data_IF_936825400997
#
_entry.id   IF_936825400997
#
_cell.length_a   1.000
_cell.length_b   1.000
_cell.length_c   1.000
_cell.angle_alpha   90.00
_cell.angle_beta   90.00
_cell.angle_gamma   90.00
#
_symmetry.space_group_name_H-M   'P 1'
#
loop_
_entity.id
_entity.type
_entity.pdbx_description
1 polymer ?
#
# COMPACT_ATOMS: atom_id res chain seq x y z
N UNK A 1 8.65 -7.00 19.42
CA UNK A 1 9.48 -6.32 18.07
C UNK A 1 9.11 -6.92 16.67
N UNK A 2 8.91 -6.89 15.99
CA UNK A 2 8.57 -7.28 14.15
C UNK A 2 9.69 -7.88 13.74
N UNK A 3 9.32 -9.44 13.83
CA UNK A 3 10.55 -10.66 13.44
C UNK A 3 10.62 -10.60 12.52
N UNK A 4 9.90 -10.20 11.44
CA UNK A 4 10.38 -10.12 9.92
C UNK A 4 10.65 -8.45 9.34
N UNK A 5 11.05 -7.74 10.02
CA UNK A 5 11.59 -6.75 9.78
C UNK A 5 13.16 -6.85 10.88
N UNK A 6 13.14 -7.18 11.83
CA UNK A 6 14.64 -8.07 12.31
C UNK A 6 15.52 -8.85 11.48
N UNK A 7 14.89 -9.92 10.61
CA UNK A 7 15.82 -10.33 9.38
C UNK A 7 15.44 -9.92 8.44
N UNK A 8 14.44 -8.80 7.93
CA UNK A 8 15.00 -7.93 6.99
C UNK A 8 16.37 -6.74 7.13
N UNK A 9 16.33 -6.43 8.22
CA UNK A 9 17.81 -5.38 8.52
C UNK A 9 19.06 -6.04 7.83
N UNK A 10 19.01 -7.28 8.24
CA UNK A 10 20.86 -7.30 8.30
C UNK A 10 20.50 -7.55 6.53
N UNK A 11 19.48 -8.54 5.80
CA UNK A 11 19.24 -8.85 4.29
C UNK A 11 19.50 -7.80 3.85
N UNK A 12 18.84 -6.47 3.89
CA UNK A 12 19.39 -4.81 3.14
C UNK A 12 20.28 -4.40 3.41
N UNK A 13 20.79 -4.68 4.36
CA UNK A 13 22.61 -4.39 4.56
C UNK A 13 23.24 -4.81 4.00
N UNK A 14 23.43 -6.27 4.20
CA UNK A 14 24.08 -7.11 2.37
C UNK A 14 23.92 -6.73 1.26
N UNK A 15 22.81 -6.57 0.93
CA UNK A 15 21.78 -6.34 -0.37
C UNK A 15 23.01 -4.37 -0.92
N UNK A 16 22.38 -3.31 0.48
CA UNK A 16 23.38 -2.67 0.06
C UNK A 16 24.87 -1.96 -0.12
N UNK A 17 25.43 -3.04 0.54
CA UNK A 17 27.01 -3.66 0.70
C UNK A 17 27.30 -3.99 -0.46
N UNK A 18 26.66 -5.34 -1.45
CA UNK A 18 27.61 -5.65 -2.40
C UNK A 18 26.32 -5.66 -3.77
N UNK A 19 25.33 -4.92 -3.78
CA UNK A 19 24.58 -4.85 -4.97
C UNK A 19 25.46 -3.69 -5.83
N UNK A 20 25.27 -3.71 -6.84
CA UNK A 20 25.72 -3.21 -8.17
C UNK A 20 25.09 -1.78 -8.00
N UNK A 21 23.94 -1.67 -7.27
CA UNK A 21 22.36 -0.45 -7.69
C UNK A 21 22.65 0.43 -6.75
N UNK A 22 23.64 0.94 -5.84
CA UNK A 22 24.15 1.47 -4.85
C UNK A 22 25.46 2.16 -5.17
N UNK A 23 25.69 3.74 -5.06
CA UNK A 23 27.35 4.33 -5.15
C UNK A 23 28.01 4.10 -3.84
N UNK A 24 29.04 4.13 -4.14
CA UNK A 24 30.13 3.69 -2.84
C UNK A 24 29.68 4.72 -1.91
N UNK A 25 29.28 6.03 -2.19
CA UNK A 25 29.27 7.48 -0.87
C UNK A 25 27.43 6.53 -0.46
N UNK A 26 26.67 5.55 -0.92
CA UNK A 26 25.74 5.14 -0.65
C UNK A 26 25.77 4.17 0.39
N UNK A 27 26.86 3.45 0.19
CA UNK A 27 27.43 2.25 1.11
C UNK A 27 27.72 2.28 2.39
N UNK A 28 27.89 3.82 2.94
CA UNK A 28 28.05 4.32 4.22
C UNK A 28 27.03 4.12 5.13
N UNK A 29 27.21 4.04 6.73
CA UNK A 29 26.05 3.63 7.35
C UNK A 29 25.09 5.56 7.35
N UNK A 30 23.57 4.91 7.40
CA UNK A 30 22.62 6.24 7.14
C UNK A 30 22.11 6.28 8.50
N UNK A 31 22.05 7.91 8.85
CA UNK A 31 21.51 8.03 10.29
C UNK A 31 19.57 8.10 10.19
N UNK A 32 19.13 7.27 11.02
CA UNK A 32 17.83 7.04 11.09
C UNK A 32 17.30 7.58 12.87
N UNK A 33 16.49 8.08 13.40
CA UNK A 33 15.99 8.01 14.51
C UNK A 33 17.33 8.69 15.58
N UNK A 34 18.17 9.67 14.47
CA UNK A 34 19.37 9.87 15.54
C UNK A 34 20.13 9.06 15.66
N UNK A 35 20.00 7.85 14.89
CA UNK A 35 21.53 6.48 14.94
C UNK A 35 21.77 5.80 14.09
N UNK A 36 22.79 5.66 13.45
CA UNK A 36 23.93 5.52 12.54
C UNK A 36 23.24 4.11 12.25
N UNK A 37 23.15 3.13 11.18
CA UNK A 37 22.52 2.01 11.03
C UNK A 37 22.99 1.41 9.25
N UNK A 38 24.00 0.67 9.23
CA UNK A 38 23.73 0.05 8.31
C UNK A 38 22.89 -0.79 7.26
N UNK A 39 21.82 -0.85 7.18
CA UNK A 39 20.53 -0.99 6.62
C UNK A 39 19.47 0.37 6.56
N UNK A 40 20.45 1.57 6.38
CA UNK A 40 20.04 2.82 6.45
C UNK A 40 20.77 3.82 5.35
N UNK A 41 20.62 4.18 4.45
CA UNK A 41 21.33 4.93 2.99
C UNK A 41 21.99 6.53 3.83
N UNK A 42 22.90 7.17 3.69
CA UNK A 42 22.99 8.42 3.80
C UNK A 42 21.99 9.51 3.48
N UNK A 43 21.03 10.32 4.15
CA UNK A 43 20.52 11.18 3.82
C UNK A 43 20.29 11.87 1.94
N UNK A 44 21.30 12.10 1.92
CA UNK A 44 21.90 12.64 0.37
C UNK A 44 21.55 11.71 -0.65
N UNK A 45 22.06 10.42 -0.20
CA UNK A 45 21.81 8.83 -0.95
C UNK A 45 20.41 8.53 -0.93
N UNK A 46 19.56 9.13 -0.43
CA UNK A 46 17.98 8.53 0.11
C UNK A 46 17.50 7.82 -1.56
N UNK A 47 17.59 8.73 -2.47
CA UNK A 47 16.94 8.52 -4.16
C UNK A 47 17.52 7.01 -4.45
N UNK A 48 18.75 6.87 -3.79
CA UNK A 48 18.95 4.88 -4.29
C UNK A 48 18.44 4.24 -3.17
N UNK A 49 17.28 4.15 -2.32
CA UNK A 49 16.71 3.59 -2.37
C UNK A 49 15.96 3.20 -3.44
N UNK A 50 15.48 3.80 -4.46
CA UNK A 50 14.66 3.19 -5.45
C UNK A 50 15.61 2.80 -6.77
N UNK A 51 14.41 1.95 -7.27
CA UNK A 51 15.38 1.16 -8.48
C UNK A 51 16.02 1.90 -9.81
N UNK A 52 17.19 1.72 -9.91
CA UNK A 52 17.85 3.02 -10.71
C UNK A 52 16.68 3.16 -12.02
N UNK A 53 16.23 2.68 -12.37
CA UNK A 53 15.42 2.60 -13.93
C UNK A 53 14.20 3.37 -13.58
N UNK A 54 13.61 3.50 -12.52
CA UNK A 54 12.46 4.58 -12.50
C UNK A 54 13.18 5.51 -11.22
N UNK A 55 14.04 6.00 -10.71
CA UNK A 55 14.31 6.71 -9.70
C UNK A 55 13.95 8.14 -10.39
N UNK A 56 14.12 8.20 -11.59
CA UNK A 56 14.08 10.25 -11.47
C UNK A 56 12.70 9.99 -11.94
N UNK A 57 11.89 9.00 -12.34
CA UNK A 57 10.60 9.24 -13.03
C UNK A 57 9.08 9.45 -11.96
N UNK A 58 9.60 8.66 -11.01
CA UNK A 58 9.13 8.83 -9.56
C UNK A 58 9.09 9.49 -8.81
N UNK A 59 10.34 9.84 -8.47
CA UNK A 59 10.57 11.05 -7.94
C UNK A 59 9.78 12.42 -8.44
N UNK A 60 10.06 12.83 -9.85
CA UNK A 60 9.30 13.41 -10.69
C UNK A 60 8.04 13.08 -10.23
N UNK A 61 7.32 12.42 -10.30
CA UNK A 61 5.65 12.02 -10.21
C UNK A 61 5.59 12.36 -8.67
N UNK A 62 6.05 11.60 -8.24
CA UNK A 62 6.14 12.58 -6.59
C UNK A 62 5.83 14.23 -6.28
N UNK A 63 7.16 14.50 -6.90
CA UNK A 63 6.90 15.74 -6.68
C UNK A 63 5.67 16.87 -7.41
N UNK A 64 5.72 16.58 -8.84
CA UNK A 64 4.62 16.95 -9.18
C UNK A 64 2.57 16.49 -9.16
N UNK A 65 2.64 15.73 -8.46
CA UNK A 65 1.59 15.05 -7.74
C UNK A 65 1.60 15.55 -5.91
N UNK A 66 2.61 16.16 -5.41
CA UNK A 66 2.77 16.59 -4.14
C UNK A 66 2.32 15.52 -2.94
N UNK A 67 2.99 13.80 -3.50
CA UNK A 67 2.88 13.36 -2.60
C UNK A 67 4.03 13.32 -1.67
N UNK A 68 3.75 13.54 -0.45
CA UNK A 68 4.81 13.26 0.58
C UNK A 68 5.45 11.41 0.55
N UNK A 69 6.43 11.51 1.13
CA UNK A 69 7.59 10.60 1.18
C UNK A 69 7.28 10.06 2.92
N UNK A 70 6.73 9.04 3.14
CA UNK A 70 7.00 8.65 4.30
C UNK A 70 8.46 8.55 4.76
N UNK A 71 8.51 9.16 6.08
CA UNK A 71 9.92 9.26 6.83
C UNK A 71 10.47 9.38 5.54
N UNK A 72 10.68 10.18 4.52
CA UNK A 72 11.11 11.04 3.93
C UNK A 72 11.74 12.17 4.53
N UNK A 73 12.58 13.02 3.54
CA UNK A 73 13.05 14.87 4.16
C UNK A 73 13.95 15.34 2.88
N UNK A 74 13.40 16.22 2.94
CA UNK A 74 13.61 17.39 1.77
C UNK A 74 12.96 16.59 0.04
N UNK A 75 12.11 15.94 0.44
CA UNK A 75 10.98 15.76 -0.73
C UNK A 75 11.65 14.24 -1.02
N UNK A 76 12.93 14.28 -0.70
CA UNK A 76 13.33 12.58 -1.15
C UNK A 76 12.73 11.16 -0.42
N UNK A 77 12.76 10.30 -0.64
CA UNK A 77 12.27 8.80 -0.43
C UNK A 77 12.75 8.67 1.16
N UNK A 78 12.28 7.40 1.89
CA UNK A 78 13.51 7.47 3.23
C UNK A 78 13.92 6.97 2.81
N UNK A 79 15.10 7.05 3.49
CA UNK A 79 16.14 6.44 3.60
C UNK A 79 16.68 5.05 4.27
N UNK A 80 15.49 4.40 5.12
CA UNK A 80 15.38 3.65 5.48
C UNK A 80 14.89 2.41 4.66
N UNK A 81 15.58 1.03 4.53
CA UNK A 81 15.90 0.06 3.22
C UNK A 81 14.59 -0.90 3.50
N UNK A 82 14.14 -1.03 4.78
CA UNK A 82 12.53 -1.43 4.77
C UNK A 82 11.58 -0.67 4.83
N UNK A 83 11.57 0.39 4.36
CA UNK A 83 10.36 1.58 3.89
C UNK A 83 9.43 0.82 3.38
N UNK A 84 7.84 1.03 3.56
CA UNK A 84 6.92 0.08 3.02
C UNK A 84 6.39 0.78 1.75
N UNK A 85 6.34 1.95 1.74
CA UNK A 85 6.04 3.00 0.26
C UNK A 85 7.38 3.07 -0.87
N UNK A 86 8.46 2.64 -0.59
CA UNK A 86 9.58 2.75 -1.23
C UNK A 86 9.81 1.10 -1.31
N UNK A 87 9.34 0.33 -0.89
CA UNK A 87 8.80 -0.64 -1.14
C UNK A 87 7.77 -1.11 -2.47
N UNK A 88 6.45 -0.65 -2.22
CA UNK A 88 5.34 -0.27 -2.86
C UNK A 88 5.40 0.40 -4.19
N UNK A 89 6.25 1.59 -4.40
CA UNK A 89 7.19 2.36 -5.64
C UNK A 89 7.90 1.17 -6.43
N UNK A 90 9.00 0.42 -5.46
CA UNK A 90 10.06 -0.67 -6.55
C UNK A 90 9.21 -1.27 -6.66
N UNK A 91 8.09 -1.73 -6.66
CA UNK A 91 7.27 -2.98 -6.95
C UNK A 91 6.32 -2.72 -8.55
N UNK A 92 5.62 -1.64 -7.88
CA UNK A 92 4.11 -1.04 -8.67
C UNK A 92 4.71 -0.09 -10.08
N UNK A 93 5.47 0.61 -9.63
CA UNK A 93 6.12 2.05 -10.35
C UNK A 93 6.60 1.75 -11.96
N UNK A 94 7.09 0.52 -11.98
CA UNK A 94 7.79 0.02 -12.97
C UNK A 94 6.75 -0.55 -14.16
N UNK A 95 5.13 -0.56 -13.86
CA UNK A 95 4.13 -0.87 -14.44
C UNK A 95 2.94 0.55 -14.92
N UNK A 96 3.90 1.45 -14.68
CA UNK A 96 2.87 3.03 -14.31
C UNK A 96 3.00 3.68 -15.82
N UNK A 97 3.69 2.80 -17.06
CA UNK A 97 3.25 3.27 -18.17
C UNK A 97 3.60 1.99 -19.25
N UNK A 98 3.40 1.46 -18.73
CA UNK A 98 3.18 -0.34 -19.52
C UNK A 98 2.23 -1.44 -19.51
N UNK A 99 0.80 -0.86 -19.63
CA UNK A 99 -0.25 -1.19 -19.64
C UNK A 99 -0.98 -2.82 -19.90
N UNK A 100 -0.17 -3.30 -20.68
CA UNK A 100 0.36 -4.89 -20.85
C UNK A 100 0.58 -5.48 -19.91
N UNK A 101 1.99 -5.41 -19.44
CA UNK A 101 2.41 -5.78 -18.37
C UNK A 101 1.25 -5.55 -17.03
N UNK A 102 1.59 -4.36 -16.70
CA UNK A 102 -0.34 -4.28 -15.68
C UNK A 102 -1.12 -5.41 -15.77
N UNK A 103 -1.86 -5.35 -16.85
CA UNK A 103 -2.91 -6.68 -17.12
C UNK A 103 -2.58 -7.75 -16.68
N UNK A 104 -1.03 -7.92 -17.16
CA UNK A 104 -0.71 -9.48 -16.88
C UNK A 104 -0.63 -9.64 -15.69
N UNK A 105 -0.06 -8.50 -14.59
CA UNK A 105 0.35 -8.30 -13.14
C UNK A 105 -1.06 -9.01 -12.73
N UNK A 106 -2.48 -8.17 -13.23
CA UNK A 106 -3.16 -7.96 -11.93
C UNK A 106 -4.50 -8.92 -12.51
N UNK A 107 -4.51 -9.82 -13.88
CA UNK A 107 -5.34 -11.00 -13.72
C UNK A 107 -5.04 -11.89 -13.68
N UNK A 108 -3.67 -11.96 -12.18
CA UNK A 108 -3.67 -13.09 -11.41
C UNK A 108 -4.40 -13.11 -10.13
N UNK A 109 -4.91 -11.68 -10.02
CA UNK A 109 -6.17 -11.29 -9.21
C UNK A 109 -7.27 -10.94 -9.89
N UNK A 110 -7.51 -10.61 -10.64
CA UNK A 110 -8.62 -10.12 -11.33
C UNK A 110 -8.70 -10.88 -12.73
N UNK A 111 -8.90 -11.90 -12.78
CA UNK A 111 -8.80 -13.06 -13.82
C UNK A 111 -9.72 -12.82 -15.33
N UNK A 112 -11.21 -11.48 -14.91
CA UNK A 112 -11.96 -11.16 -15.37
C UNK A 112 -11.44 -9.65 -16.38
N UNK A 113 -10.31 -9.44 -16.35
CA UNK A 113 -9.59 -7.77 -16.80
C UNK A 113 -9.66 -7.95 -18.36
N UNK A 114 -10.10 -7.04 -18.84
CA UNK A 114 -9.80 -7.17 -20.25
C UNK A 114 -8.52 -6.23 -20.59
N UNK A 115 -8.54 -5.01 -19.98
CA UNK A 115 -7.43 -4.06 -19.69
C UNK A 115 -7.54 -2.51 -19.30
N UNK A 116 -6.07 -2.70 -18.57
CA UNK A 116 -6.20 -1.06 -17.31
C UNK A 116 -6.78 0.09 -18.33
N UNK A 117 -7.14 1.05 -17.52
CA UNK A 117 -7.17 2.36 -18.26
C UNK A 117 -6.54 3.44 -17.02
N UNK A 118 -6.02 4.71 -17.63
CA UNK A 118 -4.98 5.28 -16.88
C UNK A 118 -5.94 6.11 -15.82
N UNK A 119 -4.83 6.09 -14.72
CA UNK A 119 -5.65 6.32 -13.60
C UNK A 119 -5.57 7.69 -13.49
N UNK A 120 -4.28 8.63 -14.33
CA UNK A 120 -4.24 9.90 -13.76
C UNK A 120 -4.27 10.38 -15.29
N UNK A 121 -4.29 12.05 -15.24
CA UNK A 121 -5.04 12.49 -16.34
C UNK A 121 -3.08 13.13 -17.20
N UNK A 122 -2.06 12.52 -16.86
CA UNK A 122 -0.73 12.50 -17.59
C UNK A 122 -0.97 11.06 -18.35
N UNK A 123 -1.35 10.29 -18.37
CA UNK A 123 -1.71 8.73 -18.69
C UNK A 123 -1.17 7.85 -18.23
N UNK A 124 -0.94 8.20 -16.65
CA UNK A 124 -0.16 6.59 -16.16
C UNK A 124 -1.08 5.67 -15.52
N UNK A 125 -1.05 4.48 -15.70
CA UNK A 125 -1.79 3.86 -14.89
C UNK A 125 -1.90 3.00 -13.55
N UNK A 126 -0.79 3.31 -12.84
CA UNK A 126 -0.98 3.51 -11.49
C UNK A 126 -0.70 5.01 -11.18
N UNK A 127 -1.24 5.09 -10.09
CA UNK A 127 -1.41 6.00 -9.02
C UNK A 127 -1.13 5.62 -7.29
N UNK A 128 -0.33 6.60 -7.10
CA UNK A 128 0.36 6.29 -5.70
C UNK A 128 -0.62 7.35 -4.93
N UNK A 129 -0.91 7.22 -3.56
CA UNK A 129 -1.31 7.73 -2.48
C UNK A 129 -2.17 8.12 -2.76
N UNK A 130 -3.51 7.15 -3.48
CA UNK A 130 -4.77 7.89 -4.02
C UNK A 130 -5.82 8.03 -2.61
N UNK A 131 -6.08 9.42 -2.75
CA UNK A 131 -7.05 9.71 -2.35
C UNK A 131 -8.83 10.26 -2.67
N UNK A 132 -9.24 9.87 -3.64
CA UNK A 132 -10.11 10.19 -4.15
C UNK A 132 -9.57 11.62 -4.97
N UNK A 133 -10.67 11.91 -6.38
CA UNK A 133 -10.98 12.80 -6.72
C UNK A 133 -11.39 14.18 -5.94
N UNK A 134 -12.71 13.60 -4.51
CA UNK A 134 -13.17 14.41 -3.78
C UNK A 134 -12.74 14.17 -2.49
N UNK A 135 -13.31 14.91 -1.44
CA UNK A 135 -13.39 14.54 0.11
C UNK A 135 -14.26 13.45 0.70
N UNK A 136 -14.51 11.97 0.10
CA UNK A 136 -15.44 11.29 0.35
C UNK A 136 -15.89 10.91 1.67
N UNK A 137 -14.55 11.25 2.48
CA UNK A 137 -14.59 10.57 3.93
C UNK A 137 -15.09 11.83 5.10
N UNK A 138 -14.97 12.87 4.39
CA UNK A 138 -15.21 14.53 5.42
C UNK A 138 -13.87 14.45 6.00
N UNK A 139 -12.56 13.83 5.86
CA UNK A 139 -11.36 13.79 6.47
C UNK A 139 -10.87 16.07 6.84
N UNK A 140 -10.58 16.06 7.73
CA UNK A 140 -10.39 17.29 8.32
C UNK A 140 -9.05 17.89 7.16
N UNK A 141 -9.39 18.69 6.17
CA UNK A 141 -8.57 20.16 5.40
C UNK A 141 -7.74 20.90 5.98
N UNK A 142 -6.33 20.76 5.75
CA UNK A 142 -5.81 21.89 6.54
C UNK A 142 -5.88 23.28 5.84
N UNK A 143 -5.65 24.20 7.16
CA UNK A 143 -5.63 25.70 7.44
C UNK A 143 -5.20 26.23 5.30
N UNK A 144 -4.41 25.62 4.71
CA UNK A 144 -4.28 25.78 2.98
C UNK A 144 -5.39 25.45 2.41
N UNK A 145 -6.37 24.62 2.79
CA UNK A 145 -7.47 24.35 1.88
C UNK A 145 -7.15 23.29 1.06
N UNK A 146 -5.96 22.89 1.07
CA UNK A 146 -5.51 21.79 0.37
C UNK A 146 -5.53 20.05 0.71
N UNK A 147 -5.68 19.19 -0.11
CA UNK A 147 -5.90 18.10 0.39
C UNK A 147 -4.60 17.72 -0.28
N UNK A 148 -3.75 16.73 0.21
CA UNK A 148 -2.02 16.45 0.45
C UNK A 148 -2.38 14.53 0.25
N UNK A 149 -1.78 14.34 -0.88
CA UNK A 149 -1.49 12.44 -0.83
C UNK A 149 -0.35 12.10 -0.16
N UNK A 150 -0.43 11.03 0.42
CA UNK A 150 0.69 10.53 1.82
C UNK A 150 0.44 11.64 3.42
N UNK A 151 -0.32 12.07 3.25
CA UNK A 151 -0.53 13.08 4.32
C UNK A 151 -1.98 13.72 4.94
N UNK A 152 -2.22 13.39 6.63
CA UNK A 152 -3.60 13.61 6.88
C UNK A 152 -4.84 13.21 6.49
N UNK A 153 -4.82 12.28 5.38
CA UNK A 153 -5.81 11.99 4.45
C UNK A 153 -5.97 9.99 4.70
N UNK A 154 -7.11 9.53 4.27
CA UNK A 154 -6.63 8.01 3.71
C UNK A 154 -6.36 7.95 2.39
N UNK A 155 -5.01 7.79 2.45
CA UNK A 155 -4.64 7.64 1.14
C UNK A 155 -4.39 6.10 0.57
N UNK A 156 -4.79 5.46 -0.27
CA UNK A 156 -4.26 3.70 -1.07
C UNK A 156 -2.65 4.20 -1.21
N UNK A 157 -1.86 3.13 -0.85
CA UNK A 157 -0.47 3.07 -1.01
C UNK A 157 -0.09 3.46 -2.72
N UNK A 158 -1.45 2.41 -3.26
CA UNK A 158 -1.66 2.43 -4.94
C UNK A 158 -2.68 2.67 -5.02
N UNK A 159 -3.36 2.75 -6.77
CA UNK A 159 -4.20 2.41 -7.16
C UNK A 159 -4.65 2.61 -8.68
N UNK A 160 -5.42 1.80 -9.48
CA UNK A 160 -5.32 0.97 -10.55
C UNK A 160 -6.81 1.23 -11.46
N UNK A 161 -7.02 1.38 -12.27
CA UNK A 161 -8.48 1.09 -13.41
C UNK A 161 -8.10 0.67 -14.31
N UNK A 162 -9.10 -0.34 -14.77
CA UNK A 162 -9.56 -1.54 -15.49
C UNK A 162 -10.87 -2.01 -15.91
N UNK A 163 -10.88 -2.11 -17.19
CA UNK A 163 -12.30 -2.64 -17.46
C UNK A 163 -12.34 -4.28 -17.27
N UNK A 164 -13.24 -4.99 -17.13
CA UNK A 164 -13.74 -6.31 -17.33
C UNK A 164 -14.06 -6.68 -19.10
N UNK A 165 -14.33 -8.36 -18.62
CA UNK A 165 -14.23 -8.63 -20.32
C UNK A 165 -15.86 -8.23 -20.22
N UNK A 166 -17.08 -7.66 -19.29
CA UNK A 166 -18.34 -7.84 -19.39
C UNK A 166 -18.34 -5.88 -19.95
N UNK A 167 -17.54 -6.12 -19.86
CA UNK A 167 -17.77 -4.04 -20.15
C UNK A 167 -17.38 -2.68 -18.97
N UNK A 168 -18.12 -4.10 -17.43
CA UNK A 168 -17.82 -2.82 -16.56
C UNK A 168 -16.61 -2.26 -16.19
N UNK A 169 -16.16 -0.86 -15.72
CA UNK A 169 -14.65 -0.62 -14.92
C UNK A 169 -15.09 -0.68 -13.69
N UNK A 170 -13.31 -1.09 -13.03
CA UNK A 170 -12.96 -1.12 -11.91
C UNK A 170 -11.88 -0.23 -10.95
N UNK A 171 -12.19 0.46 -9.85
CA UNK A 171 -11.09 0.85 -9.40
C UNK A 171 -10.51 -0.26 -8.13
N UNK A 172 -9.63 -0.28 -8.25
CA UNK A 172 -9.11 -1.34 -7.12
C UNK A 172 -7.63 -0.08 -6.31
N UNK A 173 -8.03 -0.06 -5.06
CA UNK A 173 -7.74 0.84 -4.03
C UNK A 173 -6.68 -0.14 -3.51
N UNK A 174 -5.08 0.48 -3.69
CA UNK A 174 -3.69 -1.23 -3.16
C UNK A 174 -3.55 -0.83 -2.04
N UNK A 175 -3.58 -1.46 -0.88
CA UNK A 175 -3.40 -1.49 0.10
C UNK A 175 -1.68 -2.65 0.21
N UNK A 176 -0.72 -1.41 0.43
CA UNK A 176 0.71 -2.07 0.52
C UNK A 176 1.40 -2.32 1.16
N UNK A 177 2.08 -3.64 2.34
CA UNK A 177 2.50 -4.06 3.18
C UNK A 177 3.55 -4.55 3.00
N UNK A 178 4.84 -4.45 3.82
CA UNK A 178 6.16 -4.91 3.82
C UNK A 178 6.21 -5.70 4.72
N UNK A 179 7.07 -4.99 6.20
CA UNK A 179 7.62 -5.06 7.58
C UNK A 179 6.81 -4.52 8.52
N UNK A 180 5.11 -4.27 8.37
CA UNK A 180 4.88 -3.69 9.77
C UNK A 180 4.64 -5.19 10.36
N UNK A 181 3.91 -4.62 12.00
CA UNK A 181 4.09 -5.10 12.47
C UNK A 181 2.75 -4.42 13.73
N UNK A 182 1.80 -4.94 13.73
CA UNK A 182 0.68 -3.90 15.16
C UNK A 182 0.79 -4.57 16.54
N UNK A 183 0.62 -3.93 17.26
CA UNK A 183 -0.14 -3.84 18.45
C UNK A 183 -1.40 -3.55 18.85
N UNK A 184 -1.95 -3.89 19.91
CA UNK A 184 -2.92 -3.50 20.33
C UNK A 184 -3.33 -2.40 21.01
N UNK A 185 -3.31 -1.44 20.42
CA UNK A 185 -2.92 -0.30 20.70
C UNK A 185 -4.64 0.59 20.02
N UNK A 186 -5.33 0.73 21.48
CA UNK A 186 -6.37 1.30 21.14
C UNK A 186 -5.96 2.87 20.07
N UNK A 187 -6.42 3.43 19.05
CA UNK A 187 -6.67 4.90 18.29
C UNK A 187 -7.74 5.53 18.26
N UNK A 188 -8.97 5.03 18.86
CA UNK A 188 -9.93 6.07 18.75
C UNK A 188 -9.71 7.67 19.54
N UNK A 189 -8.66 7.66 20.30
CA UNK A 189 -8.17 9.18 20.63
C UNK A 189 -6.67 9.60 20.21
N UNK A 190 -7.15 10.32 19.32
CA UNK A 190 -5.73 10.85 18.75
C UNK A 190 -4.86 11.90 19.90
N UNK A 191 -3.45 11.32 19.68
CA UNK A 191 -2.55 12.33 20.92
C UNK A 191 -3.00 14.24 20.89
N UNK A 192 -3.88 14.34 19.77
CA UNK A 192 -4.23 15.62 20.29
C UNK A 192 -5.90 15.61 20.58
N UNK A 193 -6.27 14.74 21.25
CA UNK A 193 -7.47 14.60 21.85
C UNK A 193 -8.13 14.52 21.12
N UNK A 194 -8.20 14.31 19.89
CA UNK A 194 -9.32 14.34 18.85
C UNK A 194 -10.15 12.78 18.80
N UNK A 195 -11.26 12.75 19.08
CA UNK A 195 -11.59 11.34 19.07
C UNK A 195 -12.02 10.81 17.20
N UNK A 196 -11.58 9.82 16.97
CA UNK A 196 -11.35 9.38 15.60
C UNK A 196 -12.84 8.89 15.38
N UNK A 197 -13.78 8.38 16.01
CA UNK A 197 -15.36 8.06 15.79
C UNK A 197 -16.14 9.23 14.85
N UNK A 198 -15.43 10.23 15.68
CA UNK A 198 -16.77 11.43 15.32
C UNK A 198 -16.62 11.50 13.54
N UNK A 199 -15.34 11.10 12.60
CA UNK A 199 -14.77 11.50 11.34
C UNK A 199 -15.73 10.30 10.83
N UNK A 200 -15.58 9.02 10.66
CA UNK A 200 -16.06 8.04 10.09
C UNK A 200 -17.81 7.87 10.50
N UNK A 201 -18.12 8.15 11.92
CA UNK A 201 -19.40 7.56 12.87
C UNK A 201 -20.43 8.00 11.37
N UNK A 202 -20.48 8.89 10.76
CA UNK A 202 -21.04 9.05 9.59
C UNK A 202 -21.71 8.02 8.63
N UNK A 203 -20.66 7.37 8.03
CA UNK A 203 -20.00 6.23 7.12
C UNK A 203 -20.48 4.88 7.47
N UNK A 204 -20.45 4.49 9.06
CA UNK A 204 -20.33 3.52 9.88
C UNK A 204 -22.34 3.29 10.36
N UNK A 205 -22.82 4.36 10.39
CA UNK A 205 -24.14 4.63 10.71
C UNK A 205 -24.99 4.26 9.29
N UNK A 206 -24.62 4.30 8.04
CA UNK A 206 -25.21 4.85 6.64
C UNK A 206 -25.95 3.07 7.12
N UNK A 207 -26.85 2.65 5.83
CA UNK A 207 -27.57 1.63 5.99
C UNK A 207 -27.00 0.56 4.65
N UNK A 208 -26.26 1.20 3.69
CA UNK A 208 -25.10 0.81 2.40
C UNK A 208 -23.69 0.91 3.14
N UNK A 209 -23.88 1.01 4.20
CA UNK A 209 -22.18 0.80 5.23
C UNK A 209 -21.52 -0.21 4.54
N UNK A 210 -20.65 -0.81 4.20
CA UNK A 210 -19.47 -1.97 3.21
C UNK A 210 -19.45 -3.19 4.29
N UNK A 211 -19.37 -2.78 5.78
CA UNK A 211 -18.67 -3.78 6.54
C UNK A 211 -20.36 -4.04 7.41
N UNK A 212 -20.23 -5.77 7.81
CA UNK A 212 -21.33 -6.18 7.88
C UNK A 212 -21.58 -6.08 9.62
N UNK A 213 -21.81 -5.08 9.99
CA UNK A 213 -22.35 -4.68 11.86
C UNK A 213 -22.90 -5.57 12.44
N UNK A 214 -23.63 -6.93 11.69
CA UNK A 214 -24.20 -7.78 13.01
C UNK A 214 -22.81 -8.83 13.25
N UNK A 215 -21.68 -8.95 12.52
CA UNK A 215 -20.57 -9.44 13.10
C UNK A 215 -19.27 -8.38 13.72
N UNK A 216 -19.72 -7.11 13.85
CA UNK A 216 -18.63 -6.56 14.83
C UNK A 216 -19.39 -6.13 16.07
N UNK A 217 -18.89 -6.38 17.29
CA UNK A 217 -19.19 -6.12 18.62
C UNK A 217 -19.30 -4.52 18.54
N UNK A 218 -18.60 -3.53 18.46
CA UNK A 218 -18.71 -2.19 18.79
C UNK A 218 -17.76 -1.70 17.24
N UNK A 219 -17.98 -0.54 17.23
CA UNK A 219 -17.46 0.33 15.92
C UNK A 219 -16.08 0.97 16.55
N UNK A 220 -16.03 0.76 17.90
CA UNK A 220 -14.64 1.07 18.96
C UNK A 220 -13.14 0.05 18.45
N UNK A 221 -14.38 -1.25 17.73
CA UNK A 221 -13.01 -2.90 17.85
C UNK A 221 -12.63 -2.24 16.78
N UNK A 222 -12.77 -1.00 15.59
CA UNK A 222 -11.91 -1.02 14.26
C UNK A 222 -10.80 -0.28 14.59
N UNK A 223 -10.72 0.63 15.50
CA UNK A 223 -10.13 1.36 16.07
C UNK A 223 -8.60 1.01 16.46
N UNK A 224 -8.11 0.03 16.05
CA UNK A 224 -6.60 -1.15 15.96
C UNK A 224 -6.07 -1.02 14.70
N UNK A 225 -5.24 -0.66 14.68
CA UNK A 225 -4.29 -1.04 13.49
C UNK A 225 -4.09 -2.87 13.35
N UNK A 226 -4.38 -3.44 12.17
CA UNK A 226 -4.31 -2.51 10.74
C UNK A 226 -5.73 -2.46 10.81
N UNK A 227 -6.59 -2.84 11.00
CA UNK A 227 -8.54 -2.41 11.45
C UNK A 227 -8.93 -0.96 11.23
N UNK A 228 -7.77 -0.18 11.68
CA UNK A 228 -8.39 1.14 11.14
C UNK A 228 -8.40 1.75 10.20
N UNK A 229 -6.80 1.08 9.65
CA UNK A 229 -6.57 1.40 8.24
C UNK A 229 -7.71 0.68 7.24
N UNK A 230 -7.77 -0.52 7.62
CA UNK A 230 -8.49 -1.00 6.15
C UNK A 230 -10.07 -0.58 6.61
N UNK A 231 -10.70 -0.30 7.46
CA UNK A 231 -12.05 0.48 8.20
C UNK A 231 -11.96 1.18 6.49
N UNK A 232 -11.09 2.25 6.66
CA UNK A 232 -11.06 3.96 5.93
C UNK A 232 -10.59 3.80 4.61
N UNK A 233 -10.08 2.72 4.60
CA UNK A 233 -9.69 2.40 2.72
C UNK A 233 -11.21 1.55 2.47
N UNK A 234 -11.96 1.08 3.10
CA UNK A 234 -13.42 0.23 2.58
C UNK A 234 -14.54 1.12 2.70
N UNK A 235 -14.11 2.40 3.83
CA UNK A 235 -14.93 3.44 3.10
C UNK A 235 -15.18 4.89 2.34
N UNK A 236 -13.68 4.36 1.90
CA UNK A 236 -13.30 5.58 0.69
C UNK A 236 -13.52 4.31 -0.37
N UNK A 237 -13.16 3.24 -0.48
CA UNK A 237 -14.23 2.32 -1.81
C UNK A 237 -15.57 2.67 -1.93
N UNK A 238 -16.24 2.47 -0.85
CA UNK A 238 -17.86 2.38 -0.99
C UNK A 238 -18.04 4.07 -1.69
N UNK A 239 -17.56 4.78 -1.26
CA UNK A 239 -18.21 6.05 -1.61
C UNK A 239 -17.51 6.60 -2.69
N UNK A 240 -16.38 6.05 -3.27
CA UNK A 240 -15.97 6.45 -4.50
C UNK A 240 -16.89 5.66 -5.81
N UNK A 241 -17.40 4.39 -5.28
CA UNK A 241 -18.00 3.45 -6.01
C UNK A 241 -19.61 4.22 -6.08
N UNK A 242 -20.19 4.90 -5.11
CA UNK A 242 -21.38 5.45 -5.04
C UNK A 242 -21.32 7.00 -5.67
N UNK A 243 -19.85 7.35 -5.97
CA UNK A 243 -19.80 8.70 -6.73
C UNK A 243 -19.62 8.16 -8.59
N UNK A 244 -19.43 7.21 -8.58
CA UNK A 244 -19.10 6.54 -10.22
C UNK A 244 -17.38 7.44 -10.15
N UNK A 245 -16.78 7.49 -8.99
CA UNK A 245 -15.64 8.22 -9.61
C UNK A 245 -14.90 7.58 -10.80
N UNK A 246 -14.28 8.48 -11.90
CA UNK A 246 -13.54 8.16 -13.06
C UNK A 246 -14.67 7.05 -14.05
N UNK A 247 -15.76 7.37 -13.42
CA UNK A 247 -16.95 6.48 -14.47
C UNK A 247 -16.57 4.62 -13.88
N UNK A 248 -16.30 4.90 -12.49
CA UNK A 248 -15.96 3.31 -11.89
C UNK A 248 -17.56 2.68 -11.89
N UNK A 249 -17.96 1.81 -11.82
CA UNK A 249 -19.17 0.30 -11.55
C UNK A 249 -18.27 -0.59 -10.36
N UNK A 250 -17.29 -0.29 -10.20
CA UNK A 250 -16.94 -0.79 -8.67
C UNK A 250 -15.46 -0.12 -8.58
N UNK A 251 -15.60 -0.04 -6.53
CA UNK A 251 -14.18 0.20 -6.45
C UNK A 251 -14.24 -0.92 -5.22
N UNK A 252 -12.84 -1.75 -5.57
CA UNK A 252 -12.45 -2.27 -4.45
C UNK A 252 -11.24 -2.33 -3.75
N UNK A 253 -10.77 -3.00 -2.58
CA UNK A 253 -9.85 -3.32 -1.68
C UNK A 253 -9.06 -3.93 -2.46
N UNK A 254 -7.90 -4.05 -2.50
CA UNK A 254 -6.49 -5.27 -2.88
C UNK A 254 -5.80 -5.08 -1.90
N UNK A 255 -5.47 -5.93 -1.18
CA UNK A 255 -4.48 -6.02 0.32
C UNK A 255 -3.24 -6.70 -0.71
N UNK A 256 -1.55 -6.12 -0.40
CA UNK A 256 -1.28 -6.98 -0.94
C UNK A 256 0.33 -7.05 0.44
N UNK A 257 1.00 -7.96 0.62
CA UNK A 257 1.73 -8.43 1.87
C UNK A 257 2.52 -9.54 1.63
N UNK A 258 3.83 -9.27 1.77
CA UNK A 258 4.53 -10.16 1.86
C UNK A 258 4.00 -11.60 2.87
N UNK A 259 4.25 -12.99 1.95
CA UNK A 259 3.79 -13.99 3.10
C UNK A 259 4.38 -14.40 4.11
N UNK A 260 5.49 -14.00 3.92
CA UNK A 260 6.20 -14.04 5.28
C UNK A 260 6.46 -13.33 5.90
N UNK A 261 5.94 -12.28 6.13
CA UNK A 261 5.42 -11.13 7.10
C UNK A 261 3.92 -12.03 8.21
N UNK A 262 4.58 -13.21 8.94
CA UNK A 262 3.63 -13.69 10.00
C UNK A 262 3.23 -12.54 11.08
N UNK A 263 3.92 -11.44 11.03
CA UNK A 263 3.37 -10.47 12.10
C UNK A 263 2.23 -9.41 12.04
N UNK A 264 2.24 -9.29 10.78
CA UNK A 264 0.80 -8.78 10.42
C UNK A 264 -0.15 -9.57 10.44
N UNK A 265 -0.02 -10.56 10.47
CA UNK A 265 -1.65 -11.82 11.01
C UNK A 265 -2.31 -11.64 11.89
N UNK A 266 -1.35 -10.88 13.31
CA UNK A 266 -1.90 -10.79 14.44
C UNK A 266 -3.25 -10.10 14.49
N UNK A 267 -4.38 -10.56 15.42
CA UNK A 267 -5.75 -9.80 15.75
C UNK A 267 -5.65 -9.13 16.41
N UNK A 268 -5.30 -7.25 16.60
CA UNK A 268 -4.56 -6.82 16.96
C UNK A 268 -6.09 -6.06 18.25
N UNK A 269 -7.23 -5.87 17.36
CA UNK A 269 -8.14 -5.42 18.40
C UNK A 269 -9.34 -6.92 19.07
N UNK A 270 -8.85 -6.87 20.01
CA UNK A 270 -9.05 -7.99 21.41
C UNK A 270 -10.52 -8.37 21.06
N UNK A 271 -11.82 -8.20 21.12
CA UNK A 271 -12.83 -8.26 20.63
C UNK A 271 -13.08 -8.92 19.17
N UNK A 272 -12.19 -8.84 18.64
CA UNK A 272 -12.62 -9.18 17.23
C UNK A 272 -11.64 -10.83 17.31
N UNK A 273 -10.78 -11.07 17.82
CA UNK A 273 -9.89 -12.42 17.85
C UNK A 273 -10.80 -13.73 18.14
N UNK A 274 -12.55 -13.77 18.36
CA UNK A 274 -12.86 -15.14 18.35
C UNK A 274 -13.20 -15.24 16.49
N UNK A 275 -13.57 -14.16 15.95
CA UNK A 275 -13.57 -14.24 14.53
C UNK A 275 -13.23 -15.06 13.69
N UNK A 276 -11.95 -15.16 13.81
CA UNK A 276 -10.74 -15.40 13.20
C UNK A 276 -9.18 -15.88 13.09
N UNK A 277 -8.64 -16.63 12.18
CA UNK A 277 -7.12 -16.36 12.76
C UNK A 277 -5.99 -15.88 12.48
N UNK A 278 -6.64 -14.38 11.47
CA UNK A 278 -5.69 -13.41 11.35
C UNK A 278 -6.68 -12.02 11.10
N UNK A 279 -6.08 -11.61 11.08
CA UNK A 279 -6.40 -9.83 10.65
C UNK A 279 -7.51 -9.97 9.59
N UNK A 280 -6.92 -10.75 8.28
CA UNK A 280 -7.32 -10.90 6.57
C UNK A 280 -8.54 -11.67 6.69
N UNK A 281 -8.42 -12.54 7.77
CA UNK A 281 -9.63 -13.55 7.83
C UNK A 281 -10.91 -13.35 8.43
N UNK A 282 -10.50 -12.67 9.58
CA UNK A 282 -11.84 -11.73 9.99
C UNK A 282 -12.21 -10.21 9.01
N UNK A 283 -11.35 -9.54 8.76
CA UNK A 283 -11.69 -8.74 7.51
C UNK A 283 -12.64 -9.01 6.46
N UNK A 284 -12.00 -10.15 5.75
CA UNK A 284 -12.84 -10.77 4.91
C UNK A 284 -14.55 -10.87 4.91
N UNK A 285 -14.52 -11.64 6.33
CA UNK A 285 -16.00 -11.67 6.89
C UNK A 285 -16.46 -10.48 7.28
N UNK A 286 -15.98 -9.32 7.72
CA UNK A 286 -16.59 -8.15 8.03
C UNK A 286 -17.14 -7.37 7.27
N UNK A 287 -16.40 -7.54 5.13
CA UNK A 287 -17.07 -6.90 4.50
C UNK A 287 -18.11 -7.74 3.59
N UNK A 288 -19.45 -6.85 3.48
CA UNK A 288 -20.23 -7.15 3.12
C UNK A 288 -20.54 -7.86 2.18
N UNK A 289 -19.89 -7.03 0.66
CA UNK A 289 -19.70 -7.66 -0.64
C UNK A 289 -18.73 -8.51 -1.08
N UNK A 290 -18.47 -9.68 -1.12
CA UNK A 290 -17.37 -10.72 -1.25
C UNK A 290 -16.21 -10.35 -2.07
N UNK A 291 -16.53 -9.72 -3.40
CA UNK A 291 -15.90 -9.17 -4.40
C UNK A 291 -15.38 -7.83 -4.21
N UNK A 292 -15.73 -6.78 -2.92
CA UNK A 292 -15.02 -5.52 -2.79
C UNK A 292 -13.45 -5.62 -1.78
N UNK A 293 -13.03 -6.58 -1.65
CA UNK A 293 -12.03 -6.70 -0.61
C UNK A 293 -11.09 -8.51 -0.79
N UNK A 294 -10.06 -7.75 -1.70
CA UNK A 294 -9.38 -8.92 -1.33
C UNK A 294 -7.78 -8.84 -1.65
N UNK A 295 -6.95 -10.03 -0.78
CA UNK A 295 -5.70 -10.17 -0.17
C UNK A 295 -5.13 -11.36 -1.15
N UNK A 296 -3.86 -10.86 -1.23
CA UNK A 296 -2.90 -11.49 -1.98
C UNK A 296 -1.48 -11.65 -1.73
N UNK A 297 -0.83 -12.61 -1.49
CA UNK A 297 0.90 -12.31 -1.24
C UNK A 297 1.61 -11.64 -2.37
N UNK A 298 2.23 -10.94 -1.37
CA UNK A 298 3.17 -10.30 -2.98
C UNK A 298 4.19 -11.49 -4.24
N UNK A 299 4.12 -12.07 -3.34
CA UNK A 299 5.01 -13.60 -3.92
C UNK A 299 4.09 -14.27 -4.98
N UNK A 300 2.57 -14.46 -4.55
CA UNK A 300 1.62 -14.90 -5.24
C UNK A 300 1.51 -13.79 -6.41
N UNK A 301 1.32 -12.68 -6.19
CA UNK A 301 1.08 -12.22 -7.02
C UNK A 301 1.71 -11.80 -8.42
N UNK A 302 3.36 -11.69 -7.99
CA UNK A 302 4.33 -11.59 -8.72
C UNK A 302 5.01 -12.61 -9.68
N UNK A 303 4.48 -14.33 -9.36
CA UNK A 303 5.04 -15.18 -9.31
C UNK A 303 4.79 -15.52 -10.83
N UNK A 304 4.22 -15.23 -11.32
CA UNK A 304 3.44 -16.03 -13.12
C UNK A 304 3.33 -15.06 -13.97
N UNK A 305 4.39 -14.13 -13.70
CA UNK A 305 4.50 -12.63 -15.17
C UNK A 305 5.74 -13.69 -16.33
N UNK A 306 5.41 -13.17 -17.54
CA UNK A 306 6.29 -13.80 -18.31
C UNK A 306 7.36 -12.44 -18.34
N UNK A 307 8.33 -12.35 -17.72
CA UNK A 307 9.18 -11.44 -16.94
C UNK A 307 10.08 -10.68 -18.69
N UNK A 308 11.10 -12.11 -19.12
CA UNK A 308 11.45 -11.56 -20.24
C UNK A 308 10.51 -11.13 -21.35
N UNK A 309 9.30 -11.63 -21.69
CA UNK A 309 8.73 -10.64 -22.74
C UNK A 309 8.28 -9.80 -22.68
N UNK A 310 7.82 -9.68 -21.11
CA UNK A 310 7.62 -8.10 -20.61
C UNK A 310 8.63 -6.99 -20.81
N UNK A 311 9.95 -7.19 -21.28
CA UNK A 311 10.74 -6.56 -20.79
C UNK A 311 11.57 -5.88 -19.56
N UNK A 312 11.02 -7.01 -18.24
CA UNK A 312 11.17 -6.91 -16.86
C UNK A 312 12.60 -7.05 -16.42
N UNK A 313 13.10 -7.50 -17.22
CA UNK A 313 14.54 -8.44 -16.60
C UNK A 313 15.05 -8.02 -15.56
N UNK A 314 15.90 -6.33 -15.88
CA UNK A 314 16.33 -5.62 -14.78
C UNK A 314 15.76 -5.75 -13.56
N UNK A 315 14.22 -5.25 -13.64
CA UNK A 315 13.62 -4.82 -12.65
C UNK A 315 13.34 -5.89 -11.90
N UNK A 316 13.13 -6.97 -12.25
CA UNK A 316 13.06 -8.59 -11.41
C UNK A 316 14.35 -8.83 -11.20
N UNK A 317 15.29 -8.93 -11.55
CA UNK A 317 16.72 -8.79 -11.15
C UNK A 317 16.88 -8.06 -9.68
N UNK A 318 16.34 -6.87 -9.88
CA UNK A 318 16.78 -5.79 -8.62
C UNK A 318 15.54 -6.45 -7.43
N UNK A 319 13.95 -6.67 -7.75
CA UNK A 319 13.12 -7.12 -6.80
C UNK A 319 13.30 -8.29 -6.11
N UNK A 320 13.84 -9.45 -7.06
CA UNK A 320 14.34 -10.98 -6.48
C UNK A 320 15.53 -10.74 -5.81
N UNK A 321 16.46 -9.94 -5.62
CA UNK A 321 17.76 -10.16 -5.56
C UNK A 321 17.39 -9.38 -4.18
N UNK A 322 17.16 -7.37 -4.03
CA UNK A 322 16.87 -6.84 -2.77
C UNK A 322 15.37 -7.71 -1.66
N UNK A 323 14.73 -8.38 -2.37
CA UNK A 323 13.31 -8.33 -1.37
C UNK A 323 13.23 -10.50 -1.36
N UNK A 324 14.80 -10.64 -1.33
CA UNK A 324 14.50 -12.33 -1.19
C UNK A 324 13.43 -12.98 -0.73
N UNK A 325 12.86 -12.84 -0.25
CA UNK A 325 11.52 -13.48 0.54
C UNK A 325 10.57 -14.16 -1.34
N UNK A 326 10.40 -12.93 -2.32
CA UNK A 326 10.15 -13.30 -3.26
C UNK A 326 10.62 -14.55 -3.60
N UNK A 327 11.74 -15.13 -3.46
CA UNK A 327 12.16 -16.22 -4.08
C UNK A 327 12.31 -17.54 -3.15
N UNK A 328 11.80 -16.98 -1.67
CA UNK A 328 11.40 -18.34 -0.98
C UNK A 328 10.24 -19.00 -0.79
N UNK A 329 10.24 -20.16 -0.78
CA UNK A 329 8.83 -20.89 -0.73
C UNK A 329 8.11 -20.46 0.20
N UNK A 330 7.01 -20.26 -0.38
CA UNK A 330 6.03 -20.02 1.04
C UNK A 330 6.41 -20.65 2.16
N UNK A 331 6.06 -20.04 3.66
CA UNK A 331 6.64 -21.43 4.61
C UNK A 331 5.55 -22.35 5.28
#
# INVERSE_FOLDING_TARGET
MSTFLENEKPRQAAFKSTSPYFSDAARADGVYKEKAYPFCLPRECAEENLFPDIRHSITTYFGVKEIKWHDGQDRRPSNHLCDSQVCCANFLFPFADKPDALTELLRQVFPIIKQVLAMETDGRYVSFEWIGEKNYLGEIISRNGKRTRGANFTSADAAVMFTHTNGRRQIALIEWKYTESYGDTFLKVAKSGKDRTTIYAHLYNQDDCPLNKALLPSFDDLFYEPFYQLMRQQFLANEMEKAHELGADIVSVLHIAPAHNSDFRRITSPALRPFGESVIDVWKKLVRTPDRFTSVSTEQLFSKLAIERLGLTKWWEYVSTRYAWLNDRTP
#
